data_IF_211626376998
#
_entry.id   IF_211626376998
#
_cell.length_a   1.000
_cell.length_b   1.000
_cell.length_c   1.000
_cell.angle_alpha   90.00
_cell.angle_beta   90.00
_cell.angle_gamma   90.00
#
_symmetry.space_group_name_H-M   'P 1'
#
loop_
_entity.id
_entity.type
_entity.pdbx_description
1 polymer ?
#
# COMPACT_ATOMS: atom_id res chain seq x y z
N UNK A 1 -49.12 10.52 -8.02
CA UNK A 1 -50.48 10.16 -7.67
C UNK A 1 -50.38 9.68 -6.32
N UNK A 2 -51.92 9.97 -5.33
CA UNK A 2 -51.79 10.79 -4.22
C UNK A 2 -51.27 9.53 -3.50
N UNK A 3 -50.96 8.91 -2.08
CA UNK A 3 -51.16 7.90 -1.50
C UNK A 3 -49.75 7.20 -2.05
N UNK A 4 -48.97 7.43 -2.97
CA UNK A 4 -47.90 5.97 -3.87
C UNK A 4 -46.90 6.65 -3.19
N UNK A 5 -45.88 5.45 -3.12
CA UNK A 5 -44.52 5.76 -2.71
C UNK A 5 -43.71 6.31 -4.04
N UNK A 6 -42.96 6.95 -3.77
CA UNK A 6 -41.84 7.57 -4.75
C UNK A 6 -40.58 7.37 -4.40
N UNK A 7 -39.51 6.48 -5.27
CA UNK A 7 -38.35 6.87 -5.40
C UNK A 7 -37.57 7.13 -5.85
N UNK A 8 -36.20 7.97 -5.37
CA UNK A 8 -35.24 8.75 -6.09
C UNK A 8 -34.15 8.24 -6.17
N UNK A 9 -33.48 7.96 -7.33
CA UNK A 9 -32.32 7.55 -7.25
C UNK A 9 -30.99 9.33 -7.81
N UNK A 10 -29.96 8.83 -7.48
CA UNK A 10 -29.14 10.52 -7.06
C UNK A 10 -28.00 9.86 -7.24
N UNK A 11 -27.09 10.15 -8.71
CA UNK A 11 -26.16 9.90 -9.60
C UNK A 11 -25.19 11.01 -8.97
N UNK A 12 -24.11 10.76 -9.01
CA UNK A 12 -23.34 12.26 -9.31
C UNK A 12 -22.30 11.70 -10.07
N UNK A 13 -22.20 13.03 -11.09
CA UNK A 13 -21.76 13.12 -12.58
C UNK A 13 -20.20 12.46 -12.09
N UNK A 14 -19.01 12.29 -13.34
CA UNK A 14 -17.76 12.06 -13.17
C UNK A 14 -16.59 13.07 -12.44
N UNK A 15 -16.23 13.09 -11.43
CA UNK A 15 -15.32 13.88 -11.21
C UNK A 15 -16.09 14.49 -9.94
N UNK A 16 -17.61 14.31 -9.98
CA UNK A 16 -18.31 14.83 -8.60
C UNK A 16 -18.51 13.62 -7.68
N UNK A 17 -19.27 13.65 -6.16
CA UNK A 17 -19.34 12.95 -5.17
C UNK A 17 -21.09 13.46 -5.03
N UNK A 18 -21.95 12.54 -4.08
CA UNK A 18 -22.76 13.90 -3.30
C UNK A 18 -22.27 13.87 -2.34
N UNK A 19 -22.45 15.64 -2.26
CA UNK A 19 -21.93 16.16 -0.48
C UNK A 19 -23.27 15.93 0.02
N UNK A 20 -24.08 16.48 -0.14
CA UNK A 20 -25.52 16.14 0.69
C UNK A 20 -26.60 16.32 0.15
N UNK A 21 -27.77 15.26 0.98
CA UNK A 21 -29.33 15.13 0.12
C UNK A 21 -30.67 15.88 1.41
N UNK A 22 -31.01 17.25 1.06
CA UNK A 22 -31.90 17.65 1.48
C UNK A 22 -33.50 17.41 1.42
N UNK A 23 -34.45 17.13 2.13
CA UNK A 23 -35.10 16.37 1.97
C UNK A 23 -36.44 17.19 3.34
N UNK A 24 -36.94 18.04 2.14
CA UNK A 24 -38.35 19.85 2.43
C UNK A 24 -37.02 20.28 3.83
N UNK A 25 -35.74 20.91 2.93
CA UNK A 25 -35.24 21.67 3.66
C UNK A 25 -34.19 21.39 4.35
N UNK A 26 -34.73 19.99 5.03
CA UNK A 26 -33.48 19.02 6.03
C UNK A 26 -32.39 18.24 5.35
N UNK A 27 -31.38 18.32 6.04
CA UNK A 27 -30.12 17.19 5.62
C UNK A 27 -30.90 15.86 6.11
N UNK A 28 -30.42 14.86 4.77
CA UNK A 28 -30.48 13.72 5.54
C UNK A 28 -29.07 13.26 4.85
N UNK A 29 -27.74 14.02 4.49
CA UNK A 29 -26.62 13.50 4.42
C UNK A 29 -26.28 12.53 2.98
N UNK A 30 -25.03 12.24 2.56
CA UNK A 30 -24.82 11.63 1.43
C UNK A 30 -25.57 10.74 0.79
N UNK A 31 -26.54 10.33 0.75
CA UNK A 31 -27.46 9.15 0.38
C UNK A 31 -27.60 8.93 -1.02
N UNK A 32 -27.41 8.06 -1.96
CA UNK A 32 -27.48 7.57 -3.21
C UNK A 32 -29.21 7.30 -4.03
N UNK A 33 -29.97 7.22 -2.82
CA UNK A 33 -31.07 7.04 -2.70
C UNK A 33 -31.98 7.49 -1.73
N UNK A 34 -33.20 7.68 -1.91
CA UNK A 34 -34.05 8.32 -0.63
C UNK A 34 -35.92 8.10 -1.49
N UNK A 35 -37.00 7.53 -0.28
CA UNK A 35 -37.85 6.98 -0.75
C UNK A 35 -38.87 7.60 -0.43
N UNK A 36 -39.54 8.41 -0.61
CA UNK A 36 -40.79 8.65 -0.30
C UNK A 36 -41.85 8.00 0.08
N UNK A 37 -42.74 7.48 1.17
CA UNK A 37 -43.98 6.69 1.32
C UNK A 37 -44.93 7.35 1.56
N UNK A 38 -45.70 6.72 0.73
CA UNK A 38 -47.42 6.86 1.03
C UNK A 38 -47.71 8.50 1.02
N UNK A 39 -47.03 9.32 -0.46
CA UNK A 39 -47.12 10.56 -0.22
C UNK A 39 -48.40 11.44 -0.71
N UNK A 40 -48.84 12.52 0.26
CA UNK A 40 -49.97 12.92 -0.06
C UNK A 40 -49.87 14.37 -0.51
N UNK A 41 -48.72 15.05 0.05
CA UNK A 41 -48.51 16.25 -0.02
C UNK A 41 -47.24 16.33 -1.10
N UNK A 42 -46.71 17.97 -1.21
CA UNK A 42 -45.67 18.32 -2.09
C UNK A 42 -44.81 18.24 -1.09
N UNK A 43 -43.51 17.31 -1.66
CA UNK A 43 -42.11 17.29 -1.04
C UNK A 43 -41.11 17.76 -1.76
N UNK A 44 -40.04 18.06 -1.52
CA UNK A 44 -38.80 18.93 -2.09
C UNK A 44 -37.75 17.83 -1.79
N UNK A 45 -36.73 17.33 -3.15
CA UNK A 45 -35.56 16.74 -2.57
C UNK A 45 -34.36 17.86 -3.43
N UNK A 46 -33.60 17.78 -2.44
CA UNK A 46 -32.45 18.82 -3.23
C UNK A 46 -30.79 17.72 -3.38
N UNK A 47 -30.34 17.69 -4.04
CA UNK A 47 -29.00 16.80 -4.38
C UNK A 47 -28.16 17.92 -4.72
N UNK A 48 -27.01 18.41 -3.31
CA UNK A 48 -25.74 18.80 -3.15
C UNK A 48 -24.65 17.96 -3.66
N UNK A 49 -23.52 18.34 -4.69
CA UNK A 49 -22.46 17.79 -5.21
C UNK A 49 -21.53 18.77 -5.00
N UNK A 50 -20.22 18.01 -4.22
CA UNK A 50 -18.76 18.25 -4.14
C UNK A 50 -17.78 17.71 -5.21
N UNK A 51 -17.13 18.32 -6.15
CA UNK A 51 -15.96 17.65 -5.99
C UNK A 51 -15.28 16.80 -5.50
N UNK A 52 -15.06 15.54 -6.48
CA UNK A 52 -14.52 14.26 -6.08
C UNK A 52 -13.20 14.34 -6.69
N UNK A 53 -12.07 13.94 -6.19
CA UNK A 53 -10.66 13.76 -6.95
C UNK A 53 -11.03 12.65 -7.99
N UNK A 54 -10.55 13.18 -9.15
CA UNK A 54 -10.54 12.12 -10.25
C UNK A 54 -9.31 11.13 -10.22
N UNK A 55 -9.85 9.83 -10.21
CA UNK A 55 -9.36 8.81 -10.05
C UNK A 55 -8.11 8.74 -11.61
N UNK A 56 -6.76 8.63 -11.26
CA UNK A 56 -5.59 7.82 -12.41
C UNK A 56 -6.13 6.74 -13.24
N UNK A 57 -6.64 7.02 -14.36
CA UNK A 57 -7.25 5.71 -15.08
C UNK A 57 -6.50 4.24 -15.03
N UNK A 58 -5.04 4.75 -15.14
CA UNK A 58 -3.89 3.61 -14.94
C UNK A 58 -3.74 2.61 -13.66
N UNK A 59 -3.75 4.10 -12.40
CA UNK A 59 -3.47 3.51 -11.43
C UNK A 59 -5.06 3.11 -10.30
N UNK A 60 -6.16 3.86 -11.03
CA UNK A 60 -7.13 3.97 -10.47
C UNK A 60 -6.83 4.73 -8.82
N UNK A 61 -5.85 5.49 -8.77
CA UNK A 61 -6.12 6.74 -7.18
C UNK A 61 -5.83 7.82 -7.64
N UNK A 62 -6.19 8.87 -6.78
CA UNK A 62 -6.90 10.32 -6.80
C UNK A 62 -5.49 11.02 -6.14
N UNK A 63 -4.52 10.21 -5.50
CA UNK A 63 -3.38 10.63 -4.76
C UNK A 63 -2.12 10.81 -5.35
N UNK A 64 -2.00 10.20 -6.37
CA UNK A 64 -0.73 9.64 -7.82
C UNK A 64 -0.88 10.92 -8.72
N UNK A 65 -0.23 11.50 -9.26
CA UNK A 65 0.46 11.93 -10.31
C UNK A 65 1.18 11.51 -10.99
N UNK A 66 1.16 11.21 -12.63
CA UNK A 66 1.99 11.19 -13.41
C UNK A 66 3.05 11.29 -13.62
N UNK A 67 3.80 12.59 -13.02
CA UNK A 67 4.77 12.93 -12.48
C UNK A 67 5.73 12.73 -11.23
N UNK A 68 5.25 11.75 -10.53
CA UNK A 68 5.32 11.29 -9.60
C UNK A 68 6.49 10.18 -9.58
N UNK A 69 8.00 10.13 -9.07
CA UNK A 69 8.84 9.15 -9.53
C UNK A 69 8.58 7.79 -9.24
N UNK A 70 7.29 7.86 -8.59
CA UNK A 70 6.57 6.16 -8.26
C UNK A 70 5.99 5.92 -8.90
N UNK A 71 5.14 6.64 -10.06
CA UNK A 71 4.31 6.71 -10.92
C UNK A 71 4.06 5.03 -11.64
N UNK A 72 5.16 4.91 -12.04
CA UNK A 72 5.52 3.92 -13.20
C UNK A 72 5.12 2.12 -11.76
N UNK A 73 5.95 2.49 -10.97
CA UNK A 73 6.13 1.49 -9.55
C UNK A 73 4.63 1.14 -9.01
N UNK A 74 4.39 2.40 -8.82
CA UNK A 74 2.54 1.85 -8.54
C UNK A 74 1.40 1.47 -9.78
N UNK A 75 1.66 1.99 -11.02
CA UNK A 75 1.02 1.34 -11.92
C UNK A 75 1.22 -0.20 -12.05
N UNK A 76 2.59 -0.35 -12.02
CA UNK A 76 3.23 -2.25 -11.83
C UNK A 76 2.70 -2.60 -10.80
N UNK A 77 2.81 -1.93 -9.56
CA UNK A 77 2.30 -2.84 -8.28
C UNK A 77 0.53 -2.84 -8.17
N UNK A 78 0.05 -2.10 -9.18
CA UNK A 78 -1.25 -2.56 -9.07
C UNK A 78 -1.76 -3.74 -10.31
N UNK A 79 -1.24 -3.50 -11.51
CA UNK A 79 -1.37 -4.39 -12.32
C UNK A 79 -1.04 -5.92 -12.26
N UNK A 80 0.15 -5.63 -11.17
CA UNK A 80 0.63 -6.92 -10.54
C UNK A 80 -0.15 -7.69 -9.13
N UNK A 81 -0.89 -6.53 -8.82
CA UNK A 81 -1.99 -7.49 -7.66
C UNK A 81 -0.84 -6.78 -6.45
N UNK A 82 0.08 -6.89 -6.60
CA UNK A 82 1.01 -6.25 -5.57
C UNK A 82 0.06 -5.53 -4.49
N UNK A 83 -0.77 -4.55 -4.75
CA UNK A 83 -1.00 -3.86 -3.99
C UNK A 83 -2.46 -3.29 -4.69
N UNK A 84 -3.71 -3.19 -3.74
CA UNK A 84 -4.88 -2.48 -4.07
C UNK A 84 -5.02 -0.95 -3.54
N UNK A 85 -4.10 0.06 -2.82
CA UNK A 85 -4.20 0.92 -2.16
C UNK A 85 -4.81 0.95 -0.85
N UNK A 86 -4.33 2.08 -0.38
CA UNK A 86 -5.09 2.10 1.15
C UNK A 86 -6.80 1.80 1.31
N UNK A 87 -7.08 2.47 0.64
CA UNK A 87 -8.60 2.89 -0.12
C UNK A 87 -8.47 2.27 -1.23
N UNK A 88 -10.42 2.51 -1.89
CA UNK A 88 -10.23 1.92 -3.16
C UNK A 88 -9.81 3.26 -3.81
N UNK A 89 -10.05 4.76 -3.83
CA UNK A 89 -8.98 5.75 -4.38
C UNK A 89 -7.59 6.43 -3.80
N UNK A 90 -7.27 5.89 -2.74
CA UNK A 90 -5.76 6.28 -2.34
C UNK A 90 -4.74 5.31 -2.19
N UNK A 91 -3.67 5.60 -3.09
CA UNK A 91 -2.30 4.73 -2.54
C UNK A 91 -1.80 4.81 -1.62
N UNK A 92 -1.63 5.94 -0.73
CA UNK A 92 -1.02 6.86 0.36
C UNK A 92 0.19 6.61 0.34
N UNK A 93 1.04 6.99 -0.54
CA UNK A 93 2.53 6.95 -1.06
C UNK A 93 3.32 7.30 0.16
N UNK A 94 2.81 8.62 0.56
CA UNK A 94 4.10 9.26 1.90
C UNK A 94 3.70 8.49 3.39
N UNK A 95 2.40 7.06 3.56
CA UNK A 95 2.41 6.52 4.58
C UNK A 95 3.27 5.84 4.68
N UNK A 96 3.89 5.31 5.71
CA UNK A 96 5.13 4.29 5.86
C UNK A 96 4.33 2.54 6.18
N UNK A 97 5.25 1.97 6.04
CA UNK A 97 4.48 0.46 5.89
C UNK A 97 5.04 -0.22 7.37
N UNK A 98 4.09 -0.95 7.58
CA UNK A 98 4.52 -2.00 8.59
C UNK A 98 5.37 -3.25 7.47
N UNK A 99 6.00 -4.19 9.18
CA UNK A 99 6.55 -5.23 8.77
C UNK A 99 5.71 -5.90 7.98
N UNK A 100 4.57 -6.36 8.52
CA UNK A 100 3.69 -7.45 7.82
C UNK A 100 3.08 -6.79 6.06
N UNK A 101 3.07 -5.19 6.37
CA UNK A 101 2.87 -4.54 4.92
C UNK A 101 3.68 -5.01 4.07
N UNK A 102 5.19 -4.94 4.69
CA UNK A 102 6.45 -4.95 3.24
C UNK A 102 6.37 -7.18 2.97
N UNK A 103 6.38 -7.35 3.66
CA UNK A 103 6.62 -9.13 3.32
C UNK A 103 5.54 -9.31 2.67
N UNK A 104 4.26 -8.60 3.07
CA UNK A 104 2.74 -8.82 1.91
C UNK A 104 3.09 -8.24 0.66
N UNK A 105 3.78 -7.59 0.11
CA UNK A 105 4.01 -6.57 -1.19
C UNK A 105 5.43 -7.66 -1.73
N UNK A 106 6.16 -7.98 -0.77
CA UNK A 106 7.30 -8.98 -1.52
C UNK A 106 6.40 -10.58 -1.83
N UNK A 107 5.74 -11.15 -0.84
CA UNK A 107 5.37 -12.39 -1.07
C UNK A 107 4.27 -12.29 -2.39
N UNK A 108 3.39 -11.09 -2.61
CA UNK A 108 2.59 -10.72 -3.73
C UNK A 108 3.34 -11.14 -5.47
N UNK A 109 5.05 -10.27 -4.85
CA UNK A 109 5.69 -9.57 -6.08
C UNK A 109 5.87 -11.28 -6.70
N UNK A 110 6.11 -11.90 -5.21
CA UNK A 110 6.67 -13.45 -5.97
C UNK A 110 5.75 -14.21 -6.05
N UNK A 111 4.03 -13.48 -6.74
CA UNK A 111 2.97 -14.91 -7.00
C UNK A 111 2.41 -15.43 -6.35
N UNK A 112 2.06 -14.85 -4.99
CA UNK A 112 1.36 -15.37 -3.97
C UNK A 112 1.63 -16.97 -3.38
N UNK A 113 2.82 -17.22 -3.31
CA UNK A 113 3.37 -19.04 -3.49
C UNK A 113 2.79 -19.40 -2.18
N UNK A 114 1.96 -20.78 -1.77
CA UNK A 114 1.21 -21.38 -0.90
C UNK A 114 2.80 -21.89 -0.51
N UNK A 115 2.35 -21.65 1.10
CA UNK A 115 3.62 -22.18 2.32
C UNK A 115 2.66 -23.43 3.23
N UNK A 116 2.64 -24.62 2.80
CA UNK A 116 1.69 -25.38 3.96
C UNK A 116 2.47 -25.96 4.60
N UNK A 117 4.29 -26.01 4.41
CA UNK A 117 4.95 -26.93 4.76
C UNK A 117 6.16 -26.15 6.03
N UNK A 118 5.83 -25.20 6.86
CA UNK A 118 6.10 -24.36 7.71
C UNK A 118 5.62 -24.11 8.56
N UNK A 119 6.24 -24.42 9.93
CA UNK A 119 5.69 -24.17 11.14
C UNK A 119 6.11 -22.55 11.40
N UNK A 120 4.75 -22.01 11.63
CA UNK A 120 4.70 -20.95 12.43
C UNK A 120 5.65 -20.61 13.59
N UNK A 121 6.71 -19.71 14.00
CA UNK A 121 7.85 -19.69 14.98
C UNK A 121 7.25 -18.72 15.50
N UNK A 122 6.03 -17.28 15.21
CA UNK A 122 6.46 -16.68 16.08
C UNK A 122 4.95 -16.55 16.43
N UNK A 123 5.06 -16.08 17.86
CA UNK A 123 3.82 -15.77 18.98
C UNK A 123 2.65 -14.81 19.01
N UNK A 124 3.67 -13.90 17.91
CA UNK A 124 2.86 -12.62 17.71
C UNK A 124 2.15 -12.56 15.73
N UNK A 125 1.85 -13.85 15.58
CA UNK A 125 1.36 -13.95 13.69
C UNK A 125 0.63 -15.04 13.65
N UNK A 126 -0.91 -14.64 13.73
CA UNK A 126 -1.69 -15.71 14.04
C UNK A 126 -2.20 -16.04 12.33
N UNK A 127 -2.78 -17.21 12.74
CA UNK A 127 -3.04 -18.03 11.29
C UNK A 127 -4.43 -17.03 10.86
N UNK A 128 -5.03 -16.35 11.41
CA UNK A 128 -6.19 -15.37 11.00
C UNK A 128 -5.58 -14.10 10.39
N UNK A 129 -4.61 -13.70 10.63
CA UNK A 129 -4.18 -12.42 9.96
C UNK A 129 -3.98 -12.73 8.68
N UNK A 130 -4.16 -11.31 7.94
CA UNK A 130 -4.16 -11.55 6.64
C UNK A 130 -2.44 -11.51 5.74
N UNK A 131 -1.41 -11.65 6.42
CA UNK A 131 0.10 -11.39 6.22
C UNK A 131 0.41 -12.35 6.69
N UNK A 132 -0.67 -13.79 7.33
CA UNK A 132 -0.24 -15.02 7.66
C UNK A 132 0.82 -15.70 7.01
N UNK A 133 0.01 -16.08 5.22
CA UNK A 133 0.86 -16.85 4.59
C UNK A 133 2.27 -16.48 4.13
N UNK A 134 2.47 -14.70 3.72
CA UNK A 134 3.52 -13.69 3.57
C UNK A 134 4.43 -14.07 4.90
N UNK A 135 4.32 -13.94 5.84
CA UNK A 135 5.25 -14.11 7.14
C UNK A 135 5.76 -16.00 6.83
N UNK A 136 4.84 -16.66 6.23
CA UNK A 136 5.25 -17.94 6.53
C UNK A 136 5.98 -18.47 5.49
N UNK A 137 6.29 -17.59 3.94
CA UNK A 137 6.65 -17.55 3.34
C UNK A 137 8.17 -17.22 3.09
N UNK A 138 8.27 -15.35 3.90
CA UNK A 138 9.48 -15.06 4.32
C UNK A 138 9.93 -15.92 4.82
N UNK A 139 9.39 -16.40 5.97
CA UNK A 139 10.69 -17.71 6.59
C UNK A 139 10.63 -18.76 6.16
N UNK A 140 10.13 -19.26 5.50
CA UNK A 140 10.45 -20.85 3.94
C UNK A 140 11.78 -20.23 3.03
N UNK A 141 11.47 -18.60 2.57
CA UNK A 141 12.73 -18.41 1.62
C UNK A 141 13.73 -17.52 2.54
N UNK A 142 14.03 -17.64 3.92
CA UNK A 142 15.20 -16.80 4.35
C UNK A 142 15.25 -15.33 4.17
N UNK A 143 13.73 -14.98 4.09
CA UNK A 143 13.67 -13.53 3.65
C UNK A 143 14.07 -12.81 5.42
N UNK A 144 13.26 -13.34 5.91
CA UNK A 144 13.43 -12.77 7.69
C UNK A 144 13.36 -13.98 8.90
N UNK A 145 13.69 -13.81 9.60
CA UNK A 145 13.88 -14.62 10.49
C UNK A 145 13.20 -14.45 11.83
N UNK A 146 12.51 -12.99 11.66
CA UNK A 146 11.95 -12.03 12.88
C UNK A 146 12.71 -11.28 13.51
N UNK A 147 12.31 -10.49 14.40
CA UNK A 147 13.22 -9.68 15.49
C UNK A 147 14.10 -10.45 16.38
N UNK A 148 13.34 -11.57 16.94
CA UNK A 148 13.93 -12.86 17.90
C UNK A 148 13.23 -14.34 17.36
N UNK A 149 13.17 -15.59 17.59
CA UNK A 149 13.27 -16.45 17.34
C UNK A 149 11.66 -16.96 17.70
N UNK A 150 10.76 -16.20 18.45
CA UNK A 150 9.24 -15.97 18.86
C UNK A 150 8.80 -14.90 18.62
N UNK A 151 9.27 -13.52 17.95
CA UNK A 151 8.48 -12.59 17.50
C UNK A 151 8.70 -12.38 15.97
N UNK A 152 7.76 -11.81 15.23
CA UNK A 152 8.22 -11.08 14.33
C UNK A 152 8.02 -9.38 14.28
N UNK A 153 6.88 -9.04 15.23
CA UNK A 153 6.93 -7.96 15.08
C UNK A 153 6.00 -6.79 13.84
N UNK A 154 4.49 -7.63 13.81
CA UNK A 154 3.67 -7.27 12.22
C UNK A 154 3.78 -5.73 12.46
N UNK A 155 3.66 -5.30 13.41
CA UNK A 155 2.53 -3.59 13.13
C UNK A 155 3.67 -2.93 13.58
N UNK A 156 4.72 -3.44 13.66
CA UNK A 156 6.19 -1.86 13.61
C UNK A 156 6.38 -1.31 12.50
N UNK A 157 6.74 -0.03 12.24
CA UNK A 157 7.11 0.38 10.88
C UNK A 157 8.14 -0.15 10.30
N UNK A 158 8.53 -0.38 9.71
CA UNK A 158 9.24 -1.28 8.99
C UNK A 158 10.62 0.15 8.11
N UNK A 159 12.17 -0.49 8.51
CA UNK A 159 13.35 0.53 7.98
C UNK A 159 13.63 0.61 6.98
N UNK A 160 14.45 0.93 6.35
CA UNK A 160 14.82 1.50 4.67
C UNK A 160 16.30 0.00 4.73
N UNK A 161 16.79 -0.05 5.74
CA UNK A 161 17.56 -1.04 6.35
C UNK A 161 16.84 -2.12 5.95
N UNK A 162 15.59 -2.58 6.55
CA UNK A 162 15.08 -3.77 6.79
C UNK A 162 14.52 -4.15 5.29
N UNK A 163 13.92 -3.22 4.44
CA UNK A 163 13.23 -3.20 3.07
C UNK A 163 14.42 -3.62 2.18
N UNK A 164 15.82 -3.58 2.22
CA UNK A 164 16.53 -3.73 0.76
C UNK A 164 17.10 -4.60 1.80
N UNK A 165 17.52 -5.42 2.92
CA UNK A 165 17.56 -6.62 3.71
C UNK A 165 16.57 -7.62 3.01
N UNK A 166 15.42 -7.45 3.20
CA UNK A 166 14.20 -8.37 2.63
C UNK A 166 14.08 -8.50 1.10
N UNK A 167 14.09 -7.46 0.34
CA UNK A 167 14.40 -7.38 -1.27
C UNK A 167 15.95 -8.65 -1.80
N UNK A 168 16.75 -7.97 -1.08
CA UNK A 168 18.37 -9.03 -1.13
C UNK A 168 18.49 -9.98 -0.66
N UNK A 169 17.29 -10.51 0.07
CA UNK A 169 17.70 -12.36 0.54
C UNK A 169 16.47 -12.93 -0.51
N UNK A 170 15.28 -12.01 -0.49
CA UNK A 170 14.20 -12.26 -1.42
C UNK A 170 15.26 -12.90 -2.67
N UNK A 171 15.87 -12.28 -3.47
CA UNK A 171 16.48 -12.51 -4.73
C UNK A 171 17.45 -13.30 -4.29
N UNK A 172 17.90 -14.11 -3.31
CA UNK A 172 19.19 -15.37 -3.14
C UNK A 172 20.64 -14.71 -2.64
N UNK A 173 20.40 -13.36 -2.19
CA UNK A 173 21.47 -12.81 -1.47
C UNK A 173 22.43 -12.80 -2.91
N UNK A 174 22.26 -11.86 -4.02
CA UNK A 174 23.41 -11.97 -4.80
C UNK A 174 24.49 -11.17 -4.42
N UNK A 175 25.54 -11.87 -4.69
CA UNK A 175 26.97 -10.61 -4.21
C UNK A 175 26.98 -9.70 -5.43
N UNK A 176 27.38 -7.92 -4.99
CA UNK A 176 27.39 -6.96 -5.66
C UNK A 176 28.60 -5.86 -4.59
N UNK A 177 28.90 -5.31 -5.22
CA UNK A 177 30.01 -4.81 -5.14
C UNK A 177 29.37 -2.91 -5.72
N UNK A 178 29.01 -1.57 -4.55
CA UNK A 178 28.95 -0.75 -5.46
C UNK A 178 29.66 0.69 -4.54
N UNK A 179 30.30 1.43 -5.01
CA UNK A 179 31.14 2.30 -4.60
C UNK A 179 30.00 3.33 -3.86
N UNK A 180 29.98 3.33 -2.60
CA UNK A 180 28.62 3.53 -1.55
C UNK A 180 29.51 4.73 -1.33
N UNK A 181 28.86 6.50 -1.21
CA UNK A 181 28.99 7.36 -1.20
C UNK A 181 28.40 7.73 0.20
N UNK A 182 27.58 6.81 0.82
CA UNK A 182 26.95 7.25 2.53
C UNK A 182 27.87 6.84 3.20
N UNK A 183 27.54 8.52 4.24
CA UNK A 183 28.80 8.64 5.65
C UNK A 183 27.78 7.94 6.87
N UNK A 184 26.14 7.32 6.95
CA UNK A 184 25.52 7.14 7.63
C UNK A 184 25.40 5.33 7.45
N UNK A 185 25.97 4.80 7.00
CA UNK A 185 26.14 3.57 6.96
C UNK A 185 26.97 2.85 8.58
N UNK A 186 26.44 2.03 9.04
CA UNK A 186 27.70 1.48 10.59
C UNK A 186 28.63 0.51 9.88
N UNK A 187 29.64 0.51 9.98
CA UNK A 187 30.70 -0.49 9.56
C UNK A 187 30.08 -1.91 10.22
N UNK A 188 30.16 -2.81 9.52
CA UNK A 188 29.96 -4.18 9.93
C UNK A 188 28.35 -4.33 9.80
N UNK A 189 27.55 -3.57 9.65
CA UNK A 189 25.86 -3.45 9.66
C UNK A 189 25.35 -4.74 8.89
N UNK A 190 24.67 -5.40 9.32
CA UNK A 190 23.72 -7.01 8.94
C UNK A 190 23.10 -6.07 7.53
N UNK A 191 23.15 -5.27 7.11
CA UNK A 191 21.98 -4.50 5.82
C UNK A 191 23.39 -4.27 5.23
N UNK A 192 24.43 -4.19 5.32
CA UNK A 192 25.44 -3.48 4.42
C UNK A 192 25.60 -4.46 3.14
N UNK A 193 25.88 -5.19 2.78
CA UNK A 193 25.83 -6.30 1.62
C UNK A 193 24.19 -6.09 0.87
N UNK A 194 23.16 -5.92 1.70
CA UNK A 194 22.09 -5.59 1.20
C UNK A 194 21.86 -3.94 0.40
N UNK A 195 22.84 -2.88 1.04
CA UNK A 195 23.26 -1.68 -0.03
C UNK A 195 23.56 -1.75 -0.65
N UNK A 196 24.49 -2.29 -0.65
CA UNK A 196 25.31 -2.62 -1.89
C UNK A 196 25.05 -3.03 -2.88
N UNK A 197 24.25 -4.22 -3.02
CA UNK A 197 23.61 -4.58 -4.32
C UNK A 197 22.32 -3.65 -4.42
N UNK A 198 21.70 -3.08 -3.70
CA UNK A 198 20.58 -2.22 -3.98
C UNK A 198 20.95 -0.91 -4.80
N UNK A 199 22.44 -0.55 -4.45
CA UNK A 199 23.01 0.67 -5.18
C UNK A 199 23.43 -0.29 -6.84
N UNK A 200 24.40 -0.98 -6.56
CA UNK A 200 25.12 -2.21 -7.75
C UNK A 200 23.67 -2.04 -9.19
N UNK A 201 22.40 -2.58 -8.67
CA UNK A 201 21.36 -2.78 -9.18
C UNK A 201 20.13 -1.46 -9.59
N UNK A 202 20.74 -0.18 -9.35
CA UNK A 202 19.99 1.01 -9.48
C UNK A 202 18.58 0.91 -8.55
N UNK A 203 18.17 -0.52 -7.42
CA UNK A 203 17.30 -0.16 -6.68
C UNK A 203 17.14 1.02 -5.98
N UNK A 204 17.69 1.49 -5.28
CA UNK A 204 18.22 3.16 -4.07
C UNK A 204 19.42 3.49 -5.16
N UNK A 205 19.28 4.85 -5.12
CA UNK A 205 20.27 5.70 -4.61
C UNK A 205 20.48 6.82 -3.32
N UNK A 206 20.08 6.18 -2.09
CA UNK A 206 19.96 6.94 -0.94
C UNK A 206 18.63 7.99 -0.98
N UNK A 207 18.69 8.62 0.16
CA UNK A 207 17.82 10.06 0.26
C UNK A 207 18.49 11.02 -0.33
N UNK A 208 19.85 10.99 -0.02
CA UNK A 208 20.45 12.25 -0.94
C UNK A 208 21.84 11.39 -1.77
N UNK A 209 22.49 12.36 -2.07
CA UNK A 209 23.82 11.64 -2.55
C UNK A 209 25.49 10.70 -1.12
N UNK A 210 24.79 11.77 -0.13
CA UNK A 210 25.85 10.76 0.88
C UNK A 210 25.03 10.46 1.82
N UNK A 211 23.35 9.68 1.93
CA UNK A 211 23.17 9.51 3.12
C UNK A 211 21.96 8.39 2.28
N UNK A 212 21.97 6.86 3.12
CA UNK A 212 21.07 6.06 2.86
C UNK A 212 19.79 6.25 3.80
N UNK A 213 20.08 7.03 4.69
CA UNK A 213 19.00 6.99 6.01
C UNK A 213 18.61 5.46 6.14
N UNK A 214 18.94 4.47 7.24
CA UNK A 214 19.11 3.45 7.04
C UNK A 214 17.81 3.08 8.38
N UNK A 215 17.63 3.64 9.22
CA UNK A 215 16.62 3.40 10.30
C UNK A 215 15.49 4.68 9.97
N UNK A 216 15.49 5.42 8.92
CA UNK A 216 13.93 5.76 8.53
C UNK A 216 12.93 5.01 7.77
N UNK A 217 11.78 5.13 8.53
CA UNK A 217 10.83 4.49 8.01
C UNK A 217 10.24 4.55 6.93
N UNK A 218 10.04 3.53 6.02
CA UNK A 218 10.13 3.55 4.51
C UNK A 218 8.68 3.64 4.23
N UNK A 219 8.80 4.51 2.90
CA UNK A 219 7.09 5.09 2.66
C UNK A 219 6.67 3.69 1.93
N UNK A 220 5.56 3.51 1.48
CA UNK A 220 4.65 2.91 0.62
C UNK A 220 4.91 2.80 -1.22
N UNK A 221 5.20 4.30 -1.36
CA UNK A 221 6.20 4.72 -2.63
C UNK A 221 7.38 3.81 -2.31
N UNK A 222 8.44 4.12 -1.63
CA UNK A 222 9.98 3.76 -1.72
C UNK A 222 9.48 2.26 -1.72
N UNK A 223 9.14 1.58 -1.06
CA UNK A 223 9.14 0.56 -1.46
C UNK A 223 8.50 -0.66 -2.62
N UNK A 224 7.40 0.38 -3.12
CA UNK A 224 7.02 -0.24 -4.32
C UNK A 224 7.76 -0.15 -5.47
N UNK A 225 8.69 1.39 -5.15
CA UNK A 225 9.94 1.65 -6.21
C UNK A 225 10.91 0.64 -6.18
N UNK A 226 11.29 0.44 -4.89
CA UNK A 226 12.47 -0.74 -4.81
C UNK A 226 12.14 -2.24 -5.35
N UNK A 227 10.65 -2.69 -4.86
CA UNK A 227 10.18 -3.53 -5.63
C UNK A 227 10.33 -3.65 -7.20
N UNK A 228 9.66 -2.78 -7.66
CA UNK A 228 9.62 -2.59 -9.14
C UNK A 228 10.78 -2.57 -10.07
N UNK A 229 11.86 -1.77 -8.76
CA UNK A 229 13.21 -1.73 -9.64
C UNK A 229 13.97 -2.91 -9.60
N UNK A 230 13.81 -3.64 -8.75
CA UNK A 230 14.30 -5.23 -8.12
C UNK A 230 13.89 -6.26 -9.44
N UNK A 231 12.92 -5.68 -10.19
CA UNK A 231 12.23 -6.89 -11.03
C UNK A 231 12.57 -6.83 -12.71
N UNK A 232 12.99 -5.25 -13.03
CA UNK A 232 13.33 -4.88 -14.05
C UNK A 232 15.03 -4.22 -13.72
#
# INVERSE_FOLDING_TARGET
TNGNNQNYTITANNGYKIADVLVDGKSIGAVASYKFVKVQTAHTIEARFATAPMKDPDTGFSDIAKSDYFYDAVKWAVGSKVTSGLTETTFGPQETCTRAQTVTFLWRAAGSPQTNSVDNPFTDVKRSDYYYQAVLWAVANNVTNGVSATSFDPNVTVQRDQVVTFLWRASGKPAAKADLAFSDLADGAFYADAVQWAVAHGITTGTSSTTFAPADGCTRAQIVTFLYRSKN
#
